data_IF_275461576472
#
_entry.id   IF_275461576472
#
_cell.length_a   1.000
_cell.length_b   1.000
_cell.length_c   1.000
_cell.angle_alpha   90.00
_cell.angle_beta   90.00
_cell.angle_gamma   90.00
#
_symmetry.space_group_name_H-M   'P 1'
#
loop_
_entity.id
_entity.type
_entity.pdbx_description
1 polymer ?
#
# COMPACT_ATOMS: atom_id res chain seq x y z
N UNK A 1 17.17 2.44 -3.13
CA UNK A 1 16.17 1.47 -2.53
C UNK A 1 16.48 2.45 -1.25
N UNK A 2 15.36 3.11 -0.77
CA UNK A 2 14.69 3.93 0.89
C UNK A 2 14.62 3.02 1.37
N UNK A 3 15.53 2.68 3.04
CA UNK A 3 15.68 1.52 3.46
C UNK A 3 13.95 1.27 3.99
N UNK A 4 13.46 2.61 4.36
CA UNK A 4 12.02 2.81 4.92
C UNK A 4 11.01 2.19 4.54
N UNK A 5 10.95 2.40 3.12
CA UNK A 5 9.43 1.68 2.20
C UNK A 5 10.13 0.46 1.70
N UNK A 6 11.25 -0.34 2.20
CA UNK A 6 11.04 -2.11 2.15
C UNK A 6 10.90 -2.03 3.38
N UNK A 7 10.51 -1.83 4.22
CA UNK A 7 10.24 -2.22 5.80
C UNK A 7 9.09 -2.05 5.92
N UNK A 8 8.29 -0.91 4.96
CA UNK A 8 6.73 -0.48 5.53
C UNK A 8 6.23 -1.57 4.27
N UNK A 9 6.59 -2.14 3.12
CA UNK A 9 6.32 -2.80 2.58
C UNK A 9 5.85 -4.51 2.91
N UNK A 10 7.08 -5.04 3.26
CA UNK A 10 7.44 -6.35 4.28
C UNK A 10 6.03 -6.15 5.25
N UNK A 11 6.28 -5.33 6.04
CA UNK A 11 5.12 -5.18 7.07
C UNK A 11 4.05 -4.99 6.46
N UNK A 12 3.31 -4.24 5.45
CA UNK A 12 2.01 -4.33 4.99
C UNK A 12 1.98 -5.55 4.79
N UNK A 13 2.75 -6.46 3.83
CA UNK A 13 2.70 -7.91 3.49
C UNK A 13 2.78 -8.82 4.60
N UNK A 14 3.30 -8.49 5.70
CA UNK A 14 2.84 -9.61 6.95
C UNK A 14 1.37 -9.49 7.18
N UNK A 15 0.91 -8.20 7.80
CA UNK A 15 -0.73 -7.66 7.70
C UNK A 15 -1.17 -8.27 6.83
N UNK A 16 -0.82 -8.18 5.72
CA UNK A 16 -1.77 -8.99 4.21
C UNK A 16 -2.04 -10.51 4.61
N UNK A 17 -0.71 -11.45 4.79
CA UNK A 17 -0.67 -12.50 5.49
C UNK A 17 -1.56 -12.91 6.49
N UNK A 18 -1.03 -11.92 7.55
CA UNK A 18 -2.08 -12.44 8.98
C UNK A 18 -3.50 -11.99 8.83
N UNK A 19 -3.63 -11.78 7.69
CA UNK A 19 -5.44 -10.96 7.38
C UNK A 19 -5.90 -10.01 8.34
N UNK A 20 -5.17 -9.43 8.90
CA UNK A 20 -4.98 -7.91 9.67
C UNK A 20 -5.79 -6.94 8.97
N UNK A 21 -7.05 -7.12 8.20
CA UNK A 21 -7.10 -5.93 7.27
C UNK A 21 -7.86 -4.96 7.73
N UNK A 22 -7.96 -4.85 8.71
CA UNK A 22 -8.37 -3.58 9.86
C UNK A 22 -7.35 -2.84 9.99
N UNK A 23 -6.44 -3.43 10.38
CA UNK A 23 -5.13 -2.63 10.90
C UNK A 23 -3.88 -2.61 9.63
N UNK A 24 -4.28 -3.20 8.25
CA UNK A 24 -3.39 -2.71 7.39
C UNK A 24 -4.47 -1.27 6.58
N UNK A 25 -5.78 -1.25 6.86
CA UNK A 25 -6.15 -0.12 6.25
C UNK A 25 -6.00 1.32 7.31
N UNK A 26 -6.11 0.91 8.59
CA UNK A 26 -5.73 2.08 9.64
C UNK A 26 -4.33 2.82 9.08
N UNK A 27 -3.47 1.88 9.35
CA UNK A 27 -1.96 1.94 8.58
C UNK A 27 -2.06 2.86 7.28
N UNK A 28 -2.20 2.78 6.12
CA UNK A 28 -2.34 3.31 5.12
C UNK A 28 -3.65 4.39 4.74
N UNK A 29 -4.50 4.93 5.50
CA UNK A 29 -5.24 5.68 6.03
C UNK A 29 -4.34 7.00 7.10
N UNK A 30 -3.20 6.49 7.45
CA UNK A 30 -2.56 7.88 8.44
C UNK A 30 -1.60 8.35 7.09
N UNK A 31 -1.34 7.34 6.20
CA UNK A 31 -0.11 7.56 4.89
C UNK A 31 -0.59 8.88 4.08
N UNK A 32 -0.16 9.29 3.29
CA UNK A 32 -0.07 9.87 2.25
C UNK A 32 -0.42 9.13 0.71
N UNK A 33 -0.83 9.90 -0.08
CA UNK A 33 -1.28 8.73 -1.47
C UNK A 33 0.47 8.30 -2.05
N UNK A 34 1.55 9.45 -2.21
CA UNK A 34 2.57 9.70 -2.84
C UNK A 34 3.43 8.44 -2.40
N UNK A 35 3.40 8.39 -0.89
CA UNK A 35 4.06 7.15 0.18
C UNK A 35 3.42 5.53 0.05
N UNK A 36 2.29 6.03 -0.43
CA UNK A 36 1.65 4.70 -0.08
C UNK A 36 1.71 3.93 -1.73
N UNK A 37 2.05 4.92 -2.62
CA UNK A 37 2.22 4.57 -4.16
C UNK A 37 3.79 4.01 -4.73
N UNK A 38 4.61 4.39 -3.45
CA UNK A 38 6.06 4.57 -3.70
C UNK A 38 6.25 2.72 -2.86
N UNK A 39 5.22 2.93 -1.67
CA UNK A 39 5.53 1.31 -0.79
C UNK A 39 4.96 0.12 -2.02
N UNK A 40 4.03 0.74 -2.68
CA UNK A 40 2.74 -0.07 -3.37
C UNK A 40 3.77 -0.72 -4.25
N UNK A 41 4.93 0.04 -4.91
CA UNK A 41 5.95 -0.44 -6.49
C UNK A 41 6.97 -1.28 -6.09
N UNK A 42 7.12 -1.29 -4.38
CA UNK A 42 7.84 -2.55 -3.66
C UNK A 42 7.43 -4.04 -3.39
N UNK A 43 5.91 -3.40 -3.45
CA UNK A 43 4.86 -4.86 -3.05
C UNK A 43 5.02 -5.89 -4.13
N UNK A 44 4.74 -7.31 -4.61
CA UNK A 44 4.28 -7.65 -5.69
C UNK A 44 3.03 -7.96 -6.14
N UNK A 45 3.42 -7.31 -7.71
CA UNK A 45 1.75 -7.24 -8.32
C UNK A 45 0.40 -8.29 -7.72
N UNK A 46 1.11 -9.47 -7.58
CA UNK A 46 -0.02 -10.25 -7.26
C UNK A 46 -0.71 -9.92 -6.16
N UNK A 47 -0.51 -9.33 -5.07
CA UNK A 47 -0.80 -8.94 -4.06
C UNK A 47 -1.75 -7.41 -3.89
N UNK A 48 -1.57 -6.65 -5.03
CA UNK A 48 -1.97 -5.28 -5.26
C UNK A 48 -3.30 -5.23 -5.61
N UNK A 49 -4.16 -6.48 -6.07
CA UNK A 49 -5.54 -6.12 -5.96
C UNK A 49 -6.05 -6.42 -4.46
N UNK A 50 -5.78 -7.48 -3.88
CA UNK A 50 -6.01 -6.96 -2.47
C UNK A 50 -6.10 -5.75 -1.57
N UNK A 51 -4.61 -5.11 -1.72
CA UNK A 51 -4.74 -4.08 -0.94
C UNK A 51 -5.76 -2.85 -1.46
N UNK A 52 -5.71 -2.57 -2.96
CA UNK A 52 -6.74 -1.95 -3.20
C UNK A 52 -7.97 -1.90 -2.81
N UNK A 53 -8.24 -3.06 -2.74
CA UNK A 53 -9.81 -3.42 -1.78
C UNK A 53 -9.86 -2.81 -0.70
N UNK A 54 -8.55 -3.14 0.22
CA UNK A 54 -8.68 -2.71 1.45
C UNK A 54 -8.30 -1.16 1.76
N UNK A 55 -7.89 -0.37 0.58
CA UNK A 55 -7.34 1.37 0.44
C UNK A 55 -9.45 1.82 0.69
N UNK A 56 -9.45 2.85 1.10
CA UNK A 56 -10.35 3.65 1.13
C UNK A 56 -10.77 4.34 -0.14
N UNK A 57 -11.69 4.44 -1.10
CA UNK A 57 -12.18 4.82 -2.39
C UNK A 57 -11.69 5.95 -3.33
N UNK A 58 -11.54 6.59 -2.42
CA UNK A 58 -10.73 7.85 -2.65
C UNK A 58 -9.24 7.75 -2.76
N UNK A 59 -8.46 7.33 -1.80
CA UNK A 59 -6.99 7.10 -1.81
C UNK A 59 -6.66 6.63 -3.06
N UNK A 60 -7.63 4.70 -2.99
CA UNK A 60 -7.33 4.22 -4.12
C UNK A 60 -7.48 4.81 -5.58
N UNK A 61 -7.86 5.55 -5.75
CA UNK A 61 -7.78 6.61 -6.93
C UNK A 61 -6.59 7.33 -6.71
N UNK A 62 -6.13 8.11 -5.56
CA UNK A 62 -4.96 8.87 -6.15
C UNK A 62 -3.75 8.44 -5.97
N UNK A 63 -3.21 6.94 -5.30
CA UNK A 63 -2.55 6.09 -5.52
C UNK A 63 -2.49 6.03 -6.99
N UNK A 64 -3.56 5.28 -7.67
CA UNK A 64 -2.84 4.59 -8.55
C UNK A 64 -2.85 5.85 -9.54
N UNK A 65 -3.42 7.46 -9.67
CA UNK A 65 -2.74 8.03 -10.37
C UNK A 65 -1.17 8.46 -9.80
N UNK A 66 -0.82 8.19 -8.43
CA UNK A 66 0.64 8.78 -8.76
C UNK A 66 1.65 7.61 -9.04
N UNK A 67 0.93 6.48 -9.35
CA UNK A 67 1.67 4.91 -9.76
C UNK A 67 1.72 5.15 -11.14
N UNK A 68 1.05 5.47 -12.35
CA UNK A 68 0.92 5.84 -13.32
C UNK A 68 2.01 6.87 -13.81
N UNK A 69 2.03 7.54 -12.60
CA UNK A 69 2.66 9.27 -13.14
C UNK A 69 4.07 9.28 -13.39
N UNK A 70 4.76 8.05 -12.70
CA UNK A 70 5.88 7.41 -12.89
C UNK A 70 6.79 6.64 -13.94
#
# INVERSE_FOLDING_TARGET
MNEEIFELSEQILELLEQKKYQQLKEMLSEMNEADIAAILMEVPEEKLPLIYRILPKELAAEVFVNMDSD
#
